data_IF_336353422574
#
_entry.id   IF_336353422574
#
_cell.length_a   1.000
_cell.length_b   1.000
_cell.length_c   1.000
_cell.angle_alpha   90.00
_cell.angle_beta   90.00
_cell.angle_gamma   90.00
#
_symmetry.space_group_name_H-M   'P 1'
#
loop_
_entity.id
_entity.type
_entity.pdbx_description
1 polymer ?
#
# COMPACT_ATOMS: atom_id res chain seq x y z
N UNK A 1 -5.69 -5.05 -38.58
CA UNK A 1 -6.66 -5.56 -37.67
C UNK A 1 -7.65 -4.78 -37.42
N UNK A 2 -9.28 -5.17 -37.37
CA UNK A 2 -10.66 -4.93 -37.62
C UNK A 2 -11.35 -4.60 -36.34
N UNK A 3 -12.03 -3.22 -36.64
CA UNK A 3 -12.61 -2.76 -35.36
C UNK A 3 -14.08 -2.93 -35.59
N UNK A 4 -14.30 -4.21 -35.27
CA UNK A 4 -15.72 -4.68 -35.02
C UNK A 4 -17.10 -4.35 -33.99
N UNK A 5 -16.71 -3.34 -33.48
CA UNK A 5 -17.73 -2.92 -32.39
C UNK A 5 -16.70 -1.94 -31.42
N UNK A 6 -18.09 -0.57 -31.10
CA UNK A 6 -17.63 0.47 -30.70
C UNK A 6 -18.37 0.74 -29.29
N UNK A 7 -18.58 0.79 -27.92
CA UNK A 7 -19.44 0.59 -27.42
C UNK A 7 -19.42 2.17 -26.11
N UNK A 8 -20.04 2.74 -25.77
CA UNK A 8 -19.86 3.72 -25.30
C UNK A 8 -20.35 3.34 -23.59
N UNK A 9 -19.70 4.37 -22.47
CA UNK A 9 -20.19 4.00 -21.16
C UNK A 9 -19.51 4.83 -20.61
N UNK A 10 -21.16 5.85 -20.01
CA UNK A 10 -20.69 7.33 -19.87
C UNK A 10 -20.58 7.04 -18.23
N UNK A 11 -21.18 5.87 -17.78
CA UNK A 11 -20.82 5.87 -16.52
C UNK A 11 -19.14 5.56 -15.75
N UNK A 12 -18.36 5.28 -17.11
CA UNK A 12 -16.79 4.79 -16.61
C UNK A 12 -16.19 5.59 -17.47
N UNK A 13 -16.79 6.72 -18.29
CA UNK A 13 -16.25 7.44 -19.40
C UNK A 13 -15.14 7.01 -20.51
N UNK A 14 -15.51 5.41 -20.23
CA UNK A 14 -14.20 4.70 -21.07
C UNK A 14 -15.78 4.33 -22.44
N UNK A 15 -14.32 3.81 -23.30
CA UNK A 15 -14.94 3.48 -25.09
C UNK A 15 -14.52 2.09 -24.50
N UNK A 16 -15.84 0.98 -25.06
CA UNK A 16 -15.02 -0.32 -25.28
C UNK A 16 -15.04 -0.37 -26.82
N UNK A 17 -13.86 -1.06 -27.34
CA UNK A 17 -13.50 -1.32 -28.32
C UNK A 17 -13.41 -3.01 -28.74
N UNK A 18 -14.32 -3.55 -30.03
CA UNK A 18 -13.76 -5.01 -29.87
C UNK A 18 -13.19 -4.84 -31.38
N UNK A 19 -12.08 -5.46 -31.48
CA UNK A 19 -11.24 -5.98 -32.03
C UNK A 19 -10.67 -7.58 -32.21
N UNK A 20 -10.66 -7.98 -33.40
CA UNK A 20 -10.54 -9.34 -33.62
C UNK A 20 -10.56 -10.05 -32.25
N UNK A 21 -12.35 -10.25 -31.83
CA UNK A 21 -13.03 -10.35 -30.70
C UNK A 21 -12.61 -10.28 -29.79
N UNK A 22 -11.34 -9.63 -29.51
CA UNK A 22 -11.09 -8.86 -28.35
C UNK A 22 -11.72 -7.52 -27.31
N UNK A 23 -11.68 -7.42 -26.18
CA UNK A 23 -12.34 -6.22 -25.81
C UNK A 23 -11.09 -5.66 -25.23
N UNK A 24 -11.10 -3.95 -25.50
CA UNK A 24 -10.09 -3.11 -24.78
C UNK A 24 -11.05 -2.00 -24.46
N UNK A 25 -10.80 -0.98 -23.62
CA UNK A 25 -11.12 -0.18 -22.47
C UNK A 25 -10.64 1.00 -22.63
N UNK A 26 -10.88 1.78 -23.91
CA UNK A 26 -9.92 2.71 -23.81
C UNK A 26 -11.16 4.45 -23.15
N UNK A 27 -9.87 5.91 -22.89
CA UNK A 27 -10.85 7.12 -22.75
C UNK A 27 -11.09 7.33 -23.66
N UNK A 28 -12.39 8.22 -23.46
CA UNK A 28 -13.06 8.94 -24.78
C UNK A 28 -12.02 10.23 -25.49
N UNK A 29 -11.42 10.28 -24.55
CA UNK A 29 -10.33 11.54 -25.33
C UNK A 29 -9.40 10.76 -26.12
N UNK A 30 -8.89 9.64 -25.30
CA UNK A 30 -7.99 9.18 -26.43
C UNK A 30 -8.73 8.19 -27.56
N UNK A 31 -9.97 7.94 -27.51
CA UNK A 31 -10.79 7.63 -28.68
C UNK A 31 -10.66 8.71 -29.91
N UNK A 32 -11.37 9.91 -29.59
CA UNK A 32 -11.56 11.07 -30.06
C UNK A 32 -9.89 11.32 -31.14
N UNK A 33 -9.07 11.01 -30.55
CA UNK A 33 -7.37 11.17 -30.99
C UNK A 33 -7.25 10.28 -32.25
N UNK A 34 -7.56 8.94 -32.02
CA UNK A 34 -7.68 8.09 -33.00
C UNK A 34 -7.88 7.86 -34.33
N UNK A 35 -9.08 8.81 -34.43
CA UNK A 35 -10.07 9.24 -35.45
C UNK A 35 -10.47 7.85 -36.48
N UNK A 36 -10.50 6.68 -35.35
CA UNK A 36 -11.11 5.68 -35.96
C UNK A 36 -12.73 5.21 -36.02
N UNK A 37 -13.14 4.35 -36.91
CA UNK A 37 -14.05 4.20 -37.21
C UNK A 37 -14.36 2.49 -37.53
N UNK A 38 -15.64 2.28 -37.54
CA UNK A 38 -16.24 0.49 -37.11
C UNK A 38 -15.77 0.13 -38.62
N UNK A 39 -15.18 -0.88 -38.74
CA UNK A 39 -14.48 -1.87 -40.09
C UNK A 39 -13.11 -1.25 -40.64
N UNK A 40 -12.76 -0.73 -39.84
CA UNK A 40 -11.70 0.12 -40.42
C UNK A 40 -10.71 -0.87 -39.70
N UNK A 41 -8.72 -0.64 -40.62
CA UNK A 41 -8.14 -1.66 -40.59
C UNK A 41 -7.01 -0.56 -39.90
N UNK A 42 -6.90 -1.39 -38.32
CA UNK A 42 -5.45 -0.41 -37.71
C UNK A 42 -4.63 -1.32 -38.31
N UNK A 43 -3.42 -0.21 -38.13
CA UNK A 43 -1.89 -0.67 -38.36
C UNK A 43 -1.58 -1.01 -36.75
N UNK A 44 -0.40 -1.73 -37.23
CA UNK A 44 0.43 -2.45 -35.85
C UNK A 44 0.51 -1.75 -34.85
N UNK A 45 1.09 0.01 -34.97
CA UNK A 45 1.24 0.92 -34.20
C UNK A 45 0.35 1.22 -33.07
N UNK A 46 -0.90 1.65 -33.94
CA UNK A 46 -2.32 2.44 -33.88
C UNK A 46 -2.54 0.90 -32.51
N UNK A 47 -2.59 -0.65 -32.71
CA UNK A 47 -2.60 -1.33 -31.78
C UNK A 47 -2.23 -1.18 -30.68
N UNK A 48 -0.81 -1.53 -31.15
CA UNK A 48 0.20 -1.26 -30.12
C UNK A 48 -0.58 -0.16 -28.76
N UNK A 49 -0.94 1.14 -29.48
CA UNK A 49 -1.15 2.41 -28.42
C UNK A 49 -2.63 2.03 -28.11
N UNK A 50 -3.37 1.10 -28.48
CA UNK A 50 -4.60 0.84 -28.09
C UNK A 50 -4.53 -0.22 -26.70
N UNK A 51 -3.77 -1.09 -26.81
CA UNK A 51 -3.04 -2.18 -25.73
C UNK A 51 -2.38 -1.57 -24.53
N UNK A 52 -1.63 -0.24 -25.10
CA UNK A 52 -1.42 0.12 -23.63
C UNK A 52 -1.97 0.76 -22.81
N UNK A 53 -3.22 1.83 -23.58
CA UNK A 53 -4.16 2.46 -22.89
C UNK A 53 -5.22 1.35 -22.35
N UNK A 54 -5.34 0.20 -22.66
CA UNK A 54 -6.32 -0.76 -22.26
C UNK A 54 -5.66 -1.45 -20.61
N UNK A 55 -4.54 -1.31 -20.93
CA UNK A 55 -4.09 -1.93 -19.73
C UNK A 55 -3.81 -0.84 -18.72
N UNK A 56 -3.39 0.18 -19.18
CA UNK A 56 -3.70 1.67 -18.23
C UNK A 56 -5.04 1.23 -17.78
N UNK A 57 -6.28 1.96 -18.27
CA UNK A 57 -7.14 1.60 -17.77
C UNK A 57 -7.71 0.61 -17.01
N UNK A 58 -7.23 -0.43 -17.19
CA UNK A 58 -7.92 -1.63 -16.34
C UNK A 58 -6.98 -1.64 -15.00
N UNK A 59 -5.55 -1.23 -15.36
CA UNK A 59 -4.53 -1.51 -14.51
C UNK A 59 -5.46 0.08 -13.01
N UNK A 60 -5.87 1.10 -13.70
CA UNK A 60 -6.25 2.32 -12.93
C UNK A 60 -7.62 1.50 -12.26
N UNK A 61 -8.47 1.44 -12.90
CA UNK A 61 -9.70 0.74 -11.96
C UNK A 61 -9.56 -0.22 -11.52
N UNK A 62 -8.58 -1.29 -11.59
CA UNK A 62 -8.01 -2.29 -10.29
C UNK A 62 -7.61 -1.46 -9.06
N UNK A 63 -6.87 -0.24 -9.26
CA UNK A 63 -5.97 0.64 -8.21
C UNK A 63 -7.02 0.97 -7.61
N UNK A 64 -8.12 2.20 -8.06
CA UNK A 64 -8.86 2.63 -7.11
C UNK A 64 -10.17 1.50 -6.89
N UNK A 65 -10.13 0.44 -7.12
CA UNK A 65 -11.03 -0.77 -6.26
C UNK A 65 -10.28 -1.11 -5.23
N UNK A 66 -9.09 -1.15 -5.24
CA UNK A 66 -7.86 -1.42 -3.97
C UNK A 66 -8.03 -0.30 -3.01
N UNK A 67 -8.03 0.75 -3.28
CA UNK A 67 -7.98 1.83 -2.00
C UNK A 67 -9.48 2.08 -1.24
N UNK A 68 -10.40 1.66 -2.45
CA UNK A 68 -11.47 2.08 -1.68
C UNK A 68 -11.90 1.44 -0.74
N UNK A 69 -11.40 0.10 -0.81
CA UNK A 69 -12.13 -0.82 0.33
C UNK A 69 -11.11 -0.68 1.98
N UNK A 70 -9.85 -0.20 1.80
CA UNK A 70 -9.29 0.07 2.89
C UNK A 70 -7.72 0.65 2.42
N UNK A 71 -7.25 1.65 3.12
CA UNK A 71 -5.48 2.69 3.08
C UNK A 71 -4.86 1.36 2.63
N UNK A 72 -3.98 1.82 1.48
CA UNK A 72 -2.83 0.79 1.10
C UNK A 72 -1.67 2.01 0.52
N UNK A 73 -0.82 1.00 1.29
CA UNK A 73 1.33 1.91 0.85
C UNK A 73 1.17 1.40 -0.61
N UNK A 74 1.71 2.32 -1.20
CA UNK A 74 2.27 2.93 -3.01
C UNK A 74 2.68 1.29 -2.52
N UNK A 75 4.08 0.76 -2.45
CA UNK A 75 4.19 -0.73 -2.09
C UNK A 75 2.80 -1.96 -2.55
N UNK A 76 2.10 -1.89 -1.52
CA UNK A 76 0.95 -2.68 -1.79
C UNK A 76 0.00 -2.94 -2.51
N UNK A 77 -0.04 -1.55 -3.30
CA UNK A 77 -0.48 -1.26 -4.66
C UNK A 77 0.11 -2.19 -5.67
N UNK A 78 1.28 -1.53 -5.73
CA UNK A 78 2.66 -2.31 -6.76
C UNK A 78 2.38 -3.17 -7.19
N UNK A 79 2.62 -4.24 -5.65
CA UNK A 79 2.61 -5.51 -5.65
C UNK A 79 1.19 -6.53 -5.83
N UNK A 80 0.41 -5.51 -6.01
CA UNK A 80 -0.89 -6.55 -6.17
C UNK A 80 -1.48 -5.80 -7.60
N UNK A 81 -0.86 -4.93 -8.10
CA UNK A 81 -1.31 -4.63 -9.21
C UNK A 81 0.16 -5.76 -9.87
N UNK A 82 1.00 -6.05 -10.05
CA UNK A 82 2.16 -7.28 -10.53
C UNK A 82 1.62 -8.13 -10.14
N UNK A 83 1.00 -8.90 -9.54
CA UNK A 83 0.26 -10.39 -9.41
C UNK A 83 -1.20 -9.85 -10.16
N UNK A 84 -1.31 -8.95 -10.49
CA UNK A 84 -2.06 -9.37 -11.71
C UNK A 84 -1.80 -9.25 -13.10
N UNK A 85 -0.66 -9.39 -13.32
CA UNK A 85 -0.06 -9.41 -14.42
C UNK A 85 -0.44 -8.10 -15.33
N UNK A 86 -0.23 -6.97 -14.75
CA UNK A 86 0.10 -5.18 -15.62
C UNK A 86 1.34 -4.98 -15.73
N UNK A 87 1.36 -4.12 -16.85
CA UNK A 87 2.73 -3.72 -17.02
C UNK A 87 3.31 -2.45 -16.42
N UNK A 88 4.65 -2.96 -16.22
CA UNK A 88 5.62 -1.78 -15.35
C UNK A 88 5.02 -0.42 -15.83
N UNK A 89 4.70 -0.17 -17.05
CA UNK A 89 4.61 1.35 -17.43
C UNK A 89 3.04 1.39 -17.31
N UNK A 90 2.18 0.50 -16.81
CA UNK A 90 0.61 1.04 -16.80
C UNK A 90 0.79 1.31 -15.01
N UNK A 91 1.64 0.58 -14.56
CA UNK A 91 1.65 0.67 -13.12
C UNK A 91 1.94 2.07 -12.45
N UNK A 92 3.61 2.50 -12.92
CA UNK A 92 3.90 3.85 -12.58
C UNK A 92 3.33 4.41 -13.31
N UNK A 93 2.82 4.44 -14.09
CA UNK A 93 1.87 5.45 -14.60
C UNK A 93 0.26 5.82 -13.29
N UNK A 94 -0.38 4.47 -13.11
CA UNK A 94 -1.45 4.91 -11.79
C UNK A 94 -0.88 5.05 -10.96
N UNK A 95 0.29 4.77 -10.12
CA UNK A 95 0.82 5.49 -9.32
C UNK A 95 1.10 6.50 -8.96
N UNK A 96 1.13 7.63 -10.16
CA UNK A 96 1.62 8.52 -10.52
C UNK A 96 0.53 9.25 -10.58
N UNK A 97 -0.61 8.75 -10.84
CA UNK A 97 -1.94 9.61 -10.87
C UNK A 97 -2.60 9.14 -9.46
N UNK A 98 -2.47 8.55 -8.79
CA UNK A 98 -2.59 8.48 -7.83
C UNK A 98 -2.25 9.34 -6.83
N UNK A 99 -1.05 9.44 -7.12
CA UNK A 99 -0.17 10.53 -6.69
C UNK A 99 -0.65 11.56 -6.09
N UNK A 100 -0.67 12.07 -7.38
CA UNK A 100 -1.53 13.78 -8.22
C UNK A 100 -2.45 14.04 -7.60
N UNK A 101 -3.36 13.05 -7.60
CA UNK A 101 -4.58 13.06 -7.09
C UNK A 101 -4.74 12.71 -5.74
N UNK A 102 -3.46 12.69 -4.98
CA UNK A 102 -3.87 12.30 -2.97
C UNK A 102 -4.68 11.43 -2.76
N UNK A 103 -4.69 10.32 -3.71
CA UNK A 103 -5.67 9.00 -3.53
C UNK A 103 -4.75 8.00 -2.78
N UNK A 104 -3.52 8.36 -2.86
CA UNK A 104 -2.68 6.94 -2.02
C UNK A 104 -1.28 8.14 -0.99
N UNK A 105 -1.46 7.80 -0.22
CA UNK A 105 -0.34 8.87 0.45
C UNK A 105 0.46 8.12 1.39
N UNK A 106 1.57 7.45 1.00
CA UNK A 106 2.29 6.58 2.21
C UNK A 106 3.23 7.29 3.55
N UNK A 107 3.13 8.42 4.09
CA UNK A 107 3.18 8.90 4.82
C UNK A 107 1.99 9.36 5.86
N UNK A 108 0.80 9.67 5.34
CA UNK A 108 -0.02 9.86 6.01
C UNK A 108 -0.54 8.40 6.66
N UNK A 109 -0.03 7.39 5.69
CA UNK A 109 -0.75 6.17 6.21
C UNK A 109 0.46 5.39 7.16
N UNK A 110 1.42 5.91 7.69
CA UNK A 110 2.71 5.57 8.09
C UNK A 110 2.31 6.70 9.57
N UNK A 111 1.97 7.35 9.27
CA UNK A 111 1.64 8.14 10.81
C UNK A 111 0.26 7.49 11.33
N UNK A 112 -0.56 6.93 11.02
CA UNK A 112 -2.07 6.55 11.16
C UNK A 112 -1.78 5.41 11.46
N UNK A 113 -0.68 4.42 11.12
CA UNK A 113 -0.43 3.28 11.47
C UNK A 113 0.12 2.87 12.65
N UNK A 114 1.12 3.70 13.10
CA UNK A 114 2.07 4.45 13.79
C UNK A 114 1.26 4.66 15.23
N UNK A 115 0.58 5.32 15.19
CA UNK A 115 -0.58 6.24 16.05
C UNK A 115 -1.00 5.05 16.56
N UNK A 116 -2.23 4.22 15.52
CA UNK A 116 -2.87 3.27 15.90
C UNK A 116 -1.91 2.02 16.48
N UNK A 117 -1.32 1.82 16.21
CA UNK A 117 -0.69 0.60 16.81
C UNK A 117 0.21 0.88 18.28
N UNK A 118 0.63 2.24 18.37
CA UNK A 118 1.28 2.71 19.54
C UNK A 118 0.36 2.79 20.39
N UNK A 119 -1.09 3.74 20.40
CA UNK A 119 -1.71 4.38 21.56
C UNK A 119 -2.60 2.97 21.74
N UNK A 120 -3.21 2.66 20.75
CA UNK A 120 -4.50 1.28 20.85
C UNK A 120 -4.42 -0.04 21.11
N UNK A 121 -3.09 -0.44 20.27
CA UNK A 121 -2.73 -1.79 20.33
C UNK A 121 -1.53 -1.95 21.25
N UNK A 122 -1.01 -0.93 22.03
CA UNK A 122 0.18 -0.99 23.01
C UNK A 122 1.23 -1.97 22.23
N UNK A 123 1.65 -1.64 21.30
CA UNK A 123 2.76 -2.14 20.48
C UNK A 123 4.05 -1.27 20.57
N UNK A 124 5.24 -2.03 20.99
CA UNK A 124 6.78 -1.21 20.89
C UNK A 124 6.61 -0.37 19.17
N UNK A 125 8.26 0.22 19.81
CA UNK A 125 8.37 0.75 18.43
C UNK A 125 9.17 -0.15 17.26
N UNK A 126 9.91 -1.51 17.93
CA UNK A 126 10.50 -2.70 17.25
C UNK A 126 9.30 -3.01 16.70
N UNK A 127 8.69 -3.47 16.87
CA UNK A 127 7.32 -4.50 16.52
C UNK A 127 6.60 -3.35 15.04
N UNK A 128 6.43 -2.03 15.63
CA UNK A 128 6.05 -1.48 14.97
C UNK A 128 6.88 -1.31 13.74
N UNK A 129 8.22 -0.88 13.78
CA UNK A 129 8.77 -0.76 12.81
C UNK A 129 9.30 -1.92 12.05
N UNK A 130 9.33 -3.37 12.44
CA UNK A 130 9.07 -4.55 11.68
C UNK A 130 8.28 -4.98 10.94
N UNK A 131 6.81 -4.58 11.29
CA UNK A 131 5.71 -4.61 10.19
C UNK A 131 5.35 -3.33 9.28
N UNK A 132 6.03 -2.74 9.25
CA UNK A 132 6.20 -1.68 8.04
C UNK A 132 7.43 -1.71 7.52
N UNK A 133 8.68 -1.79 7.77
CA UNK A 133 9.26 -2.54 6.60
C UNK A 133 9.16 -3.80 6.08
N UNK A 134 7.75 -4.73 6.79
CA UNK A 134 7.68 -6.02 5.91
C UNK A 134 6.47 -5.26 4.74
N UNK A 135 6.50 -4.25 4.59
CA UNK A 135 5.61 -3.47 3.85
C UNK A 135 6.76 -2.38 3.13
N UNK A 136 7.99 -2.58 2.91
CA UNK A 136 8.78 -1.68 2.15
C UNK A 136 8.63 -0.47 2.15
N UNK A 137 8.21 -0.11 3.34
CA UNK A 137 7.95 1.81 3.68
C UNK A 137 9.44 2.00 4.49
N UNK A 138 9.95 3.24 3.43
CA UNK A 138 11.69 3.69 3.42
C UNK A 138 11.40 3.78 5.00
N UNK A 139 12.69 3.70 5.84
CA UNK A 139 13.11 3.67 6.79
C UNK A 139 13.55 4.92 7.73
N UNK A 140 13.74 6.45 6.66
CA UNK A 140 13.77 7.83 6.65
C UNK A 140 11.66 7.78 7.23
N UNK A 141 11.09 8.01 6.62
CA UNK A 141 9.74 7.84 6.75
C UNK A 141 9.40 7.26 8.41
N UNK A 142 9.62 5.73 8.31
CA UNK A 142 9.14 5.27 9.55
C UNK A 142 9.82 6.19 10.79
N UNK A 143 11.41 6.54 10.86
CA UNK A 143 12.23 6.74 11.82
C UNK A 143 11.22 8.66 11.96
N UNK A 144 11.16 9.25 11.36
CA UNK A 144 10.27 10.57 11.25
C UNK A 144 9.33 10.20 12.26
N UNK A 145 8.45 9.24 12.31
CA UNK A 145 7.48 9.06 13.28
C UNK A 145 7.62 8.08 14.65
N UNK A 146 8.51 6.99 14.55
CA UNK A 146 8.44 6.04 15.44
C UNK A 146 9.11 7.18 16.64
N UNK A 147 10.14 8.13 15.99
CA UNK A 147 11.19 8.95 17.23
C UNK A 147 9.90 10.07 17.94
N UNK A 148 9.03 10.28 17.38
CA UNK A 148 8.04 11.07 18.06
C UNK A 148 7.28 9.97 19.54
N UNK A 149 7.29 8.79 19.32
CA UNK A 149 6.87 8.26 20.43
C UNK A 149 7.99 8.34 21.64
N UNK A 150 7.50 9.15 22.96
CA UNK A 150 8.12 10.00 23.74
C UNK A 150 9.42 8.24 24.44
N UNK A 151 10.57 8.36 25.44
CA UNK A 151 10.59 7.28 26.13
C UNK A 151 9.94 7.06 27.17
N UNK A 152 9.20 7.93 27.91
CA UNK A 152 8.22 7.25 29.22
C UNK A 152 7.32 6.47 28.16
N UNK A 153 6.46 6.67 27.02
CA UNK A 153 5.40 5.99 26.65
C UNK A 153 5.61 4.78 25.82
N UNK A 154 7.14 4.52 25.46
CA UNK A 154 7.11 3.29 25.41
C UNK A 154 7.99 2.50 26.45
N UNK A 155 8.34 3.13 27.50
CA UNK A 155 8.71 2.37 28.94
C UNK A 155 7.64 2.28 29.83
N UNK A 156 6.54 3.28 29.37
CA UNK A 156 5.17 2.40 30.40
C UNK A 156 4.32 1.30 29.60
N UNK A 157 4.41 1.30 28.67
CA UNK A 157 3.77 0.11 28.06
C UNK A 157 4.66 -1.22 28.40
N UNK A 158 6.10 -1.20 28.07
CA UNK A 158 6.77 -1.95 28.74
C UNK A 158 7.03 -2.54 29.96
N UNK A 159 6.75 -1.49 31.21
CA UNK A 159 6.45 -1.51 32.10
C UNK A 159 5.01 -3.01 32.36
N UNK A 160 4.04 -2.34 32.00
CA UNK A 160 2.62 -2.89 31.95
C UNK A 160 2.86 -4.14 31.67
N UNK A 161 3.53 -4.59 30.72
CA UNK A 161 3.53 -5.52 29.94
C UNK A 161 4.55 -6.43 31.28
N UNK A 162 5.49 -5.98 31.61
CA UNK A 162 6.08 -6.68 32.86
C UNK A 162 5.38 -6.70 33.89
N UNK A 163 4.79 -6.21 34.21
CA UNK A 163 4.02 -6.03 35.79
C UNK A 163 3.28 -7.33 35.27
N UNK A 164 2.09 -7.18 34.15
CA UNK A 164 1.13 -8.60 33.82
C UNK A 164 2.01 -10.07 33.83
N UNK A 165 3.02 -10.03 33.58
CA UNK A 165 3.77 -11.35 33.26
C UNK A 165 4.97 -11.68 34.46
N UNK A 166 4.90 -11.02 35.54
CA UNK A 166 5.04 -11.22 36.69
C UNK A 166 4.52 -11.56 38.11
N UNK A 167 3.05 -11.76 37.61
CA UNK A 167 1.96 -12.40 37.94
C UNK A 167 2.08 -14.41 38.06
N UNK A 168 2.72 -14.45 36.32
CA UNK A 168 2.85 -15.78 36.57
C UNK A 168 4.04 -16.18 36.56
N UNK A 169 5.14 -15.44 36.60
CA UNK A 169 6.98 -15.42 36.97
C UNK A 169 7.69 -14.81 37.68
N UNK A 170 8.46 -15.18 38.50
CA UNK A 170 10.00 -13.81 38.99
C UNK A 170 10.89 -14.16 38.29
N UNK A 171 11.06 -14.67 37.44
CA UNK A 171 12.39 -15.09 37.10
C UNK A 171 12.68 -13.69 36.14
N UNK A 172 13.74 -13.30 36.49
CA UNK A 172 14.38 -12.15 35.32
C UNK A 172 14.45 -12.11 34.01
N UNK A 173 15.28 -13.49 33.42
CA UNK A 173 15.54 -14.18 32.47
C UNK A 173 14.22 -14.01 31.23
N UNK A 174 12.86 -14.67 32.33
CA UNK A 174 11.82 -15.22 31.73
C UNK A 174 11.18 -13.46 30.95
N UNK A 175 11.08 -12.46 31.83
CA UNK A 175 10.67 -11.57 31.70
C UNK A 175 11.00 -10.23 30.62
N UNK A 176 12.70 -10.98 30.89
CA UNK A 176 13.44 -10.36 29.41
C UNK A 176 12.98 -11.19 28.07
N UNK A 177 12.96 -12.14 27.50
CA UNK A 177 12.28 -13.28 26.69
C UNK A 177 11.13 -12.34 26.12
N UNK A 178 10.32 -12.39 27.08
CA UNK A 178 9.01 -12.08 27.11
C UNK A 178 8.94 -10.36 26.47
N UNK A 179 9.74 -9.62 27.14
CA UNK A 179 9.71 -8.31 26.56
C UNK A 179 10.41 -8.33 25.09
N UNK A 180 11.24 -9.03 24.96
CA UNK A 180 12.19 -8.83 24.05
C UNK A 180 11.07 -9.54 22.96
N UNK A 181 10.27 -10.84 22.64
CA UNK A 181 9.41 -11.08 21.94
C UNK A 181 8.49 -10.17 21.88
N UNK A 182 8.12 -8.83 22.44
CA UNK A 182 7.28 -7.67 22.43
C UNK A 182 8.00 -7.09 21.22
N UNK A 183 8.94 -7.24 20.98
CA UNK A 183 9.60 -5.60 20.65
C UNK A 183 10.33 -4.70 21.13
N UNK A 184 10.55 -4.79 22.26
CA UNK A 184 11.45 -3.53 22.75
C UNK A 184 12.74 -3.32 22.87
N UNK A 185 13.42 -2.25 22.49
CA UNK A 185 14.86 -2.34 23.05
C UNK A 185 14.96 -2.79 24.21
N UNK A 186 16.91 -3.09 24.03
CA UNK A 186 17.60 -3.66 25.26
C UNK A 186 17.11 -2.37 26.35
N UNK A 187 17.51 -1.22 26.16
CA UNK A 187 17.57 0.09 27.62
C UNK A 187 16.33 0.02 27.51
N UNK A 188 15.30 0.01 27.09
CA UNK A 188 13.78 -0.31 27.87
C UNK A 188 13.90 -0.96 28.46
N UNK A 189 13.82 -2.59 28.30
CA UNK A 189 13.82 -3.73 29.28
C UNK A 189 14.46 -3.79 30.26
N UNK A 190 15.96 -3.00 30.44
CA UNK A 190 17.19 -3.51 31.46
C UNK A 190 16.36 -1.89 32.27
N UNK A 191 16.16 -0.87 32.13
CA UNK A 191 15.34 -0.01 32.99
C UNK A 191 14.15 -0.94 33.66
N UNK A 192 13.09 -1.18 33.12
CA UNK A 192 12.16 -2.04 33.76
C UNK A 192 12.17 -3.70 34.54
N UNK A 193 12.90 -3.75 33.95
CA UNK A 193 13.74 -5.12 34.95
C UNK A 193 14.68 -4.25 36.26
N UNK A 194 15.15 -3.34 36.14
CA UNK A 194 16.19 -2.66 37.08
C UNK A 194 14.82 -1.92 38.25
N UNK A 195 13.63 -1.37 37.85
CA UNK A 195 12.96 -0.88 38.65
C UNK A 195 11.76 -2.12 39.29
N UNK A 196 11.43 -3.09 38.56
CA UNK A 196 10.77 -4.39 39.07
C UNK A 196 11.37 -5.84 40.05
N UNK A 197 12.91 -5.20 39.89
CA UNK A 197 13.54 -5.90 41.24
C UNK A 197 14.75 -5.58 41.76
#
# INVERSE_FOLDING_TARGET
MIVENIEYSDKYNLVKLTISREFFYISYDFFNDLNITKDEDLDFDLYKKILSEDDFNRCKNEALRQISYRPKTSYDLIYKLKKKNYSSESIDRVIDFLNEYKLIDDENYVKSYINDKSSIANWSKGKIRYKLKAKFIDDKLIDKYLNQISYDEEYGKAYNFALRKKESTDDKNKLYRFLASKGFSYDIIKNVLGDLF
#
